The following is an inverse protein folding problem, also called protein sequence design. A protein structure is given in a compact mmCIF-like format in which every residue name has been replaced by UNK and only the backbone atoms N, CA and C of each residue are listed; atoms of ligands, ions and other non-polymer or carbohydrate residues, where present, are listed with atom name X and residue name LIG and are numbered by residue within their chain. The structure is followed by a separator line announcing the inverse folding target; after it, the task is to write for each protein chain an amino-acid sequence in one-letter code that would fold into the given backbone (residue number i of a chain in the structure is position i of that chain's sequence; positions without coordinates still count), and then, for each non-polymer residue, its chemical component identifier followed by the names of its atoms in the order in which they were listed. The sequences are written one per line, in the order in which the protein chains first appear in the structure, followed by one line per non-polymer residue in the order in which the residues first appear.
data_IF_056934710830
#
_entry.id   IF_056934710830
#
_cell.length_a   1.000
_cell.length_b   1.000
_cell.length_c   1.000
_cell.angle_alpha   90.00
_cell.angle_beta   90.00
_cell.angle_gamma   90.00
#
_symmetry.space_group_name_H-M   'P 1'
#
loop_
_entity.id
_entity.type
_entity.pdbx_description
1 polymer ?
#
# COMPACT_ATOMS: atom_id res chain seq x y z
N UNK A 1 5.26 -11.19 0.11
CA UNK A 1 5.33 -10.27 0.90
C UNK A 1 6.52 -9.34 0.78
N UNK A 2 6.41 -8.12 0.70
CA UNK A 2 7.43 -7.05 0.46
C UNK A 2 6.83 -6.42 1.70
N UNK A 3 8.39 -6.53 2.73
CA UNK A 3 8.51 -5.80 3.74
C UNK A 3 9.99 -4.91 4.06
N UNK A 4 9.33 -3.80 4.00
CA UNK A 4 11.09 -2.84 4.47
C UNK A 4 10.57 -2.26 5.69
N UNK A 5 11.70 -1.75 6.71
CA UNK A 5 11.66 -0.89 7.80
C UNK A 5 12.26 0.29 7.49
N UNK A 6 12.22 1.03 7.78
CA UNK A 6 13.09 2.65 8.08
C UNK A 6 12.42 3.38 7.56
N UNK A 7 12.51 4.71 8.57
CA UNK A 7 12.20 5.85 7.95
C UNK A 7 13.33 6.53 6.84
N UNK A 8 12.62 6.87 5.37
CA UNK A 8 13.41 7.83 4.37
C UNK A 8 12.44 7.92 3.57
N UNK A 9 13.44 8.87 2.42
CA UNK A 9 12.27 8.63 1.24
C UNK A 9 12.42 7.99 0.21
N UNK A 10 11.34 7.30 -0.37
CA UNK A 10 10.80 6.08 -1.09
C UNK A 10 11.57 5.79 -2.42
N UNK A 11 12.12 7.14 -2.62
CA UNK A 11 12.52 7.97 -3.77
C UNK A 11 14.19 7.55 -4.06
N UNK A 12 14.48 7.40 -2.71
CA UNK A 12 15.90 7.36 -2.45
C UNK A 12 16.40 5.09 -2.76
N UNK A 13 15.32 4.52 -3.35
CA UNK A 13 15.73 3.11 -3.45
C UNK A 13 15.20 2.76 -4.48
N UNK A 14 15.75 3.71 -5.79
CA UNK A 14 15.28 3.03 -7.09
C UNK A 14 15.79 1.51 -7.44
N UNK A 15 16.59 0.87 -7.12
CA UNK A 15 16.41 -0.38 -7.16
C UNK A 15 15.54 -1.45 -6.91
N UNK A 16 14.87 -1.02 -5.59
CA UNK A 16 13.53 -1.46 -5.05
C UNK A 16 12.55 -1.59 -5.81
N UNK A 17 11.93 -0.34 -6.23
CA UNK A 17 11.47 0.56 -7.58
C UNK A 17 11.05 -0.20 -8.55
N UNK A 18 12.11 -0.50 -8.97
CA UNK A 18 12.43 -1.43 -10.55
C UNK A 18 12.14 -2.78 -9.94
N UNK A 19 12.70 -3.51 -8.94
CA UNK A 19 12.54 -4.81 -8.77
C UNK A 19 11.16 -5.03 -8.64
N UNK A 20 10.15 -4.18 -7.91
CA UNK A 20 8.83 -4.26 -7.74
C UNK A 20 8.08 -4.33 -8.61
N UNK A 21 8.35 -3.22 -9.51
CA UNK A 21 7.76 -3.24 -11.11
C UNK A 21 8.30 -3.95 -11.93
N UNK A 22 8.98 -4.95 -11.85
CA UNK A 22 9.41 -6.15 -12.61
C UNK A 22 8.21 -7.25 -12.11
N UNK A 23 8.26 -7.24 -10.70
CA UNK A 23 6.73 -8.75 -9.83
C UNK A 23 5.56 -8.22 -10.11
N UNK A 24 5.36 -7.09 -10.91
CA UNK A 24 3.79 -6.90 -10.84
C UNK A 24 3.14 -7.33 -11.63
N UNK A 25 2.36 -8.34 -11.55
CA UNK A 25 1.47 -8.68 -12.70
C UNK A 25 1.74 -10.30 -12.58
N UNK A 26 3.24 -10.72 -12.26
CA UNK A 26 4.22 -11.66 -12.48
C UNK A 26 3.47 -12.85 -10.99
N UNK A 27 3.52 -11.86 -9.93
CA UNK A 27 3.46 -12.48 -8.35
C UNK A 27 2.63 -12.03 -7.61
N UNK A 28 1.87 -12.42 -6.37
CA UNK A 28 0.98 -11.61 -5.69
C UNK A 28 1.82 -10.81 -4.88
N UNK A 29 1.73 -9.21 -4.34
CA UNK A 29 2.37 -8.92 -3.50
C UNK A 29 1.56 -7.85 -2.71
N UNK A 30 2.23 -7.92 -1.68
CA UNK A 30 1.92 -7.00 -0.62
C UNK A 30 2.32 -6.86 0.15
N UNK A 31 2.48 -5.13 0.15
CA UNK A 31 3.33 -4.11 0.76
C UNK A 31 2.91 -3.44 2.12
N UNK A 32 4.03 -3.20 3.20
CA UNK A 32 3.51 -2.58 4.10
C UNK A 32 4.97 -1.73 4.53
N UNK A 33 4.13 -0.82 4.73
CA UNK A 33 5.08 1.24 5.02
C UNK A 33 5.96 1.43 4.15
N UNK A 34 7.29 1.60 4.22
CA UNK A 34 7.89 1.34 3.03
C UNK A 34 7.80 0.75 1.14
N UNK A 35 7.41 -0.92 2.23
CA UNK A 35 6.82 -1.45 0.65
C UNK A 35 5.80 -0.62 0.08
N UNK A 36 4.71 -0.34 0.85
CA UNK A 36 3.72 0.36 0.50
C UNK A 36 4.13 1.59 -0.64
N UNK A 37 5.23 2.48 -0.06
CA UNK A 37 5.26 3.50 -0.76
C UNK A 37 6.33 3.56 -2.34
N UNK A 38 6.80 2.16 -1.96
CA UNK A 38 7.50 1.60 -3.04
C UNK A 38 6.33 1.03 -3.85
N UNK A 39 5.43 -0.31 -3.97
CA UNK A 39 4.80 -0.39 -4.71
C UNK A 39 3.66 1.22 -5.41
N UNK A 40 3.80 1.81 -4.75
CA UNK A 40 2.88 3.19 -5.48
C UNK A 40 4.06 3.85 -6.09
N UNK A 41 5.07 3.82 -5.95
CA UNK A 41 5.83 4.41 -6.88
C UNK A 41 5.93 3.76 -8.25
N UNK A 42 6.21 2.19 -7.83
CA UNK A 42 6.42 1.30 -8.90
C UNK A 42 4.96 1.00 -9.67
N UNK A 43 4.30 1.55 -9.09
CA UNK A 43 2.83 1.85 -10.24
C UNK A 43 2.40 3.14 -11.19
N UNK A 44 3.98 4.34 -11.21
CA UNK A 44 3.90 5.02 -11.70
C UNK A 44 3.68 6.53 -10.72
N UNK A 45 3.00 6.07 -9.23
CA UNK A 45 2.55 7.23 -8.83
C UNK A 45 3.25 8.01 -8.26
N UNK A 46 3.29 8.75 -7.13
CA UNK A 46 4.28 9.74 -6.24
C UNK A 46 4.05 9.70 -4.68
N UNK A 47 4.75 9.57 -4.55
CA UNK A 47 4.63 10.09 -2.55
C UNK A 47 5.11 11.62 -2.61
N UNK A 48 4.98 12.55 -1.72
CA UNK A 48 5.20 13.56 -1.04
C UNK A 48 5.61 13.25 1.04
N UNK A 49 6.26 14.67 1.26
CA UNK A 49 6.84 14.37 2.78
C UNK A 49 5.73 15.29 3.30
N UNK A 50 5.40 14.47 4.54
CA UNK A 50 4.08 15.06 5.22
C UNK A 50 4.49 16.28 6.52
N UNK A 51 3.94 17.21 6.85
CA UNK A 51 4.46 18.10 7.06
C UNK A 51 5.14 17.62 8.53
N UNK A 52 4.45 16.95 9.47
CA UNK A 52 4.51 16.62 10.62
C UNK A 52 5.18 14.97 10.64
N UNK A 53 4.57 14.28 9.32
CA UNK A 53 4.57 12.61 9.37
C UNK A 53 3.85 12.25 10.31
N UNK A 54 3.76 10.97 10.36
CA UNK A 54 2.78 9.74 11.21
C UNK A 54 3.82 8.77 12.16
N UNK A 55 3.39 8.88 13.43
CA UNK A 55 4.61 8.52 14.31
C UNK A 55 3.81 7.80 15.57
N UNK A 56 4.07 6.68 15.98
CA UNK A 56 3.26 6.30 17.09
C UNK A 56 1.86 5.41 16.92
N UNK A 57 1.31 4.71 18.09
CA UNK A 57 0.52 3.77 18.40
C UNK A 57 -0.99 4.01 17.94
N UNK A 58 -1.08 5.80 17.78
CA UNK A 58 -2.26 6.41 18.00
C UNK A 58 -2.78 6.77 16.30
N UNK A 59 -2.79 6.32 15.56
CA UNK A 59 -3.46 7.21 13.97
C UNK A 59 -4.30 6.09 13.75
N UNK A 60 -5.63 6.63 13.75
CA UNK A 60 -7.15 6.05 13.11
C UNK A 60 -7.41 6.18 11.60
N UNK A 61 -7.29 5.06 11.56
CA UNK A 61 -7.12 4.60 9.64
C UNK A 61 -8.62 3.39 9.71
N UNK A 62 -8.99 4.55 8.24
CA UNK A 62 -10.40 3.54 8.10
C UNK A 62 -10.24 2.61 7.06
N UNK A 63 -10.87 1.49 7.22
CA UNK A 63 -10.71 0.63 5.76
C UNK A 63 -12.53 1.20 4.97
N UNK A 64 -11.82 1.70 3.89
CA UNK A 64 -13.05 2.01 2.82
C UNK A 64 -13.70 0.81 2.70
N UNK A 65 -13.62 -0.45 2.56
CA UNK A 65 -13.72 -1.86 2.20
C UNK A 65 -14.71 -2.20 3.14
N UNK A 66 -14.28 -2.28 4.44
CA UNK A 66 -15.41 -2.41 5.43
C UNK A 66 -16.23 -1.35 5.93
N UNK A 67 -15.35 -0.02 6.17
CA UNK A 67 -16.05 1.13 7.04
C UNK A 67 -15.29 1.22 8.05
N UNK A 68 -14.81 -0.11 8.74
CA UNK A 68 -14.29 -0.37 10.09
C UNK A 68 -12.74 1.09 9.76
N UNK A 69 -12.85 1.21 11.25
CA UNK A 69 -11.73 2.21 11.94
C UNK A 69 -10.96 1.72 12.93
N UNK A 70 -10.08 1.24 13.02
CA UNK A 70 -8.44 0.94 13.78
C UNK A 70 -7.56 1.68 13.92
N UNK A 71 -7.15 1.56 15.11
CA UNK A 71 -5.79 2.55 15.75
C UNK A 71 -4.34 1.78 15.51
N UNK A 72 -3.67 2.17 14.40
CA UNK A 72 -2.70 1.79 13.83
C UNK A 72 -1.39 2.04 14.57
N UNK A 73 -0.31 1.35 14.50
CA UNK A 73 1.04 1.93 14.72
C UNK A 73 1.72 2.23 13.41
N UNK A 74 2.34 3.35 13.17
CA UNK A 74 2.86 4.00 12.06
C UNK A 74 4.41 4.75 12.17
N UNK A 75 5.29 4.78 11.95
CA UNK A 75 6.71 5.52 11.22
C UNK A 75 6.99 5.38 10.12
N UNK A 76 6.49 6.76 9.74
CA UNK A 76 6.90 7.75 8.28
C UNK A 76 6.56 8.84 8.07
N UNK A 77 7.53 9.65 6.99
CA UNK A 77 7.64 11.02 6.90
C UNK A 77 7.00 10.96 5.38
N UNK A 78 6.69 10.07 4.78
CA UNK A 78 6.05 10.31 3.49
C UNK A 78 4.73 9.25 3.44
N UNK A 79 4.08 9.91 2.11
CA UNK A 79 2.67 9.49 2.00
C UNK A 79 2.60 9.38 -0.06
N UNK A 80 1.75 8.37 0.08
CA UNK A 80 1.52 8.03 -1.87
C UNK A 80 0.14 9.00 -1.80
N UNK A 81 0.31 9.93 -2.99
CA UNK A 81 -0.47 10.77 -3.59
C UNK A 81 -0.96 9.69 -4.43
N UNK A 82 -2.38 9.88 -4.32
CA UNK A 82 -3.42 8.85 -5.06
C UNK A 82 -3.63 9.76 -6.20
N UNK A 83 -3.57 10.74 -6.06
CA UNK A 83 -4.10 11.65 -7.63
C UNK A 83 -2.58 11.37 -8.66
N UNK A 84 -1.80 11.16 -8.01
CA UNK A 84 -0.50 11.34 -9.33
C UNK A 84 -0.80 10.11 -9.93
N UNK A 85 -1.87 9.20 -9.38
CA UNK A 85 -1.70 7.64 -10.63
C UNK A 85 -3.06 8.57 -11.66
N UNK A 86 -3.86 9.37 -11.55
CA UNK A 86 -4.43 9.80 -12.43
C UNK A 86 -3.80 10.82 -13.96
N UNK A 87 -2.28 11.63 -13.18
CA UNK A 87 -1.93 12.81 -14.03
C UNK A 87 -0.46 11.39 -14.04
N UNK A 88 -0.34 10.69 -13.81
CA UNK A 88 0.56 9.87 -14.57
C UNK A 88 0.10 9.32 -16.11
N UNK A 89 1.13 9.37 -17.30
CA UNK A 89 1.62 8.18 -18.43
C UNK A 89 0.96 7.34 -17.89
N UNK A 90 0.10 6.60 -19.07
CA UNK A 90 -0.46 4.88 -19.24
C UNK A 90 0.70 4.15 -19.65
N UNK A 91 1.45 4.45 -19.62
CA UNK A 91 2.80 3.91 -19.98
C UNK A 91 3.60 3.14 -19.10
N UNK A 92 3.87 4.28 -17.83
CA UNK A 92 4.22 4.39 -16.39
C UNK A 92 3.39 3.19 -15.76
N UNK A 93 2.07 2.60 -15.86
CA UNK A 93 1.09 2.17 -15.08
C UNK A 93 1.04 0.75 -15.71
N UNK A 94 0.84 -0.17 -14.87
CA UNK A 94 0.23 -1.73 -15.07
C UNK A 94 -1.34 -1.36 -15.51
N UNK A 95 -1.82 -1.22 -16.05
CA UNK A 95 -3.45 -1.02 -16.22
C UNK A 95 -3.69 0.34 -16.42
N UNK A 96 -5.09 1.10 -16.07
CA UNK A 96 -5.71 2.09 -16.15
C UNK A 96 -5.71 2.59 -14.42
N UNK A 97 -5.48 4.48 -15.08
CA UNK A 97 -5.33 5.00 -13.53
C UNK A 97 -7.12 4.14 -12.87
N UNK A 98 -7.65 4.22 -12.84
CA UNK A 98 -8.72 3.24 -12.12
C UNK A 98 -8.76 2.07 -11.82
N UNK A 99 -7.58 1.35 -12.14
CA UNK A 99 -7.57 0.24 -11.46
C UNK A 99 -7.00 0.43 -9.95
N UNK A 100 -6.45 1.74 -10.04
CA UNK A 100 -5.65 1.97 -8.60
C UNK A 100 -6.52 2.58 -7.96
N UNK A 101 -6.99 1.95 -6.49
CA UNK A 101 -7.94 2.39 -5.20
C UNK A 101 -7.50 2.13 -4.19
N UNK A 102 -7.87 3.13 -3.36
CA UNK A 102 -7.58 3.60 -2.10
C UNK A 102 -8.68 3.06 -1.50
N UNK A 103 -7.97 1.96 -0.59
CA UNK A 103 -8.53 0.58 0.79
C UNK A 103 -8.19 1.91 2.18
N UNK A 104 -7.49 2.51 2.50
CA UNK A 104 -7.28 3.01 3.64
C UNK A 104 -7.02 4.48 3.94
N UNK A 105 -7.44 5.00 4.38
CA UNK A 105 -7.27 6.50 4.96
C UNK A 105 -7.27 6.84 6.07
N UNK A 106 -6.13 7.63 6.58
CA UNK A 106 -5.97 8.15 7.79
C UNK A 106 -7.22 9.21 8.03
N UNK A 107 -7.75 9.22 9.15
CA UNK A 107 -9.03 9.97 9.74
C UNK A 107 -8.74 11.27 10.28
N UNK A 108 -7.33 11.50 10.52
CA UNK A 108 -7.01 13.17 10.89
C UNK A 108 -6.47 13.97 9.63
N UNK A 109 -5.88 13.13 8.61
CA UNK A 109 -5.76 14.22 7.54
C UNK A 109 -5.56 13.43 6.17
N UNK A 110 -6.71 12.73 5.96
CA UNK A 110 -7.22 12.06 4.78
C UNK A 110 -6.07 11.57 3.74
N UNK A 111 -4.76 11.28 4.62
CA UNK A 111 -3.42 10.51 3.61
C UNK A 111 -4.23 9.01 3.32
N UNK A 112 -3.72 8.92 2.53
CA UNK A 112 -3.43 7.15 1.52
C UNK A 112 -2.78 6.51 2.53
N UNK A 113 -3.42 5.40 3.31
CA UNK A 113 -3.09 4.91 4.39
C UNK A 113 -2.86 3.65 3.51
N UNK A 114 -3.36 2.77 2.35
CA UNK A 114 -3.62 1.84 1.61
C UNK A 114 -4.16 1.65 0.46
N UNK A 115 -3.70 0.72 -0.22
CA UNK A 115 -4.07 0.75 -2.02
C UNK A 115 -4.06 -0.77 -2.22
N UNK A 116 -5.03 -0.67 -3.38
CA UNK A 116 -5.27 -2.07 -4.23
C UNK A 116 -5.22 -2.16 -5.90
N UNK A 117 -4.63 -3.03 -6.46
CA UNK A 117 -5.36 -3.04 -7.88
C UNK A 117 -6.46 -4.05 -8.57
N UNK A 118 -7.07 -3.28 -9.01
CA UNK A 118 -8.16 -4.63 -9.27
C UNK A 118 -8.18 -5.29 -9.97
N UNK A 119 -7.06 -5.36 -10.85
CA UNK A 119 -7.41 -6.49 -11.66
C UNK A 119 -5.93 -7.50 -11.27
N UNK A 120 -4.57 -6.67 -10.57
CA UNK A 120 -3.67 -7.69 -10.60
C UNK A 120 -3.75 -8.14 -9.08
N UNK A 121 -3.25 -9.17 -8.70
CA UNK A 121 -3.11 -9.73 -7.30
C UNK A 121 -2.26 -8.71 -6.36
N UNK A 122 -2.26 -7.32 -5.93
CA UNK A 122 -1.56 -6.52 -5.44
C UNK A 122 -2.04 -5.64 -4.02
N UNK A 123 -1.76 -5.46 -3.09
CA UNK A 123 -2.32 -4.65 -2.65
C UNK A 123 -1.21 -4.16 -1.17
N UNK A 124 -1.48 -3.21 -0.70
CA UNK A 124 -0.59 -2.52 0.74
C UNK A 124 -1.39 -1.96 1.46
N UNK A 125 -0.33 -1.75 2.71
CA UNK A 125 -1.22 -0.48 3.88
C UNK A 125 0.15 0.43 4.11
N UNK A 126 0.37 1.19 5.01
CA UNK A 126 1.13 1.62 5.29
C UNK A 126 1.43 2.08 6.47
N UNK A 127 0.80 1.30 7.39
CA UNK A 127 0.76 1.07 8.77
C UNK A 127 1.39 -0.64 9.22
N UNK A 128 1.78 -0.53 10.20
CA UNK A 128 2.28 -1.78 10.76
C UNK A 128 1.07 -2.46 11.56
N UNK A 129 0.27 -3.59 10.71
CA UNK A 129 -0.93 -4.58 10.93
C UNK A 129 -0.12 -5.43 12.35
N UNK A 130 1.08 -5.69 11.80
CA UNK A 130 1.52 -6.72 13.20
C UNK A 130 1.62 -5.83 14.56
N UNK A 131 1.82 -4.67 14.52
CA UNK A 131 2.53 -3.71 15.49
C UNK A 131 1.22 -2.73 16.45
N UNK A 132 -0.16 -3.08 15.69
CA UNK A 132 -0.59 -2.32 15.83
C UNK A 132 -1.57 -2.17 17.18
N UNK A 133 -1.80 -1.15 18.14
CA UNK A 133 -2.15 -1.98 19.57
C UNK A 133 -3.42 -1.97 19.23
N UNK A 134 -4.01 -2.45 21.06
CA UNK A 134 -5.19 -2.98 21.04
C UNK A 134 -6.19 -3.75 20.47
N UNK A 135 -7.02 -4.30 20.55
CA UNK A 135 -8.14 -5.46 19.79
C UNK A 135 -8.43 -5.05 18.59
N UNK A 136 -7.02 -5.34 17.82
CA UNK A 136 -7.31 -5.26 15.62
C UNK A 136 -6.72 -6.93 15.65
N UNK A 137 -7.64 -7.75 14.67
CA UNK A 137 -7.12 -8.33 13.39
C UNK A 137 -6.85 -7.81 12.66
N UNK A 138 -5.61 -7.80 12.68
CA UNK A 138 -4.35 -7.90 10.81
C UNK A 138 -4.74 -9.05 10.51
N UNK A 139 -5.26 -10.00 10.87
CA UNK A 139 -5.00 -11.40 10.16
C UNK A 139 -5.89 -11.53 8.77
N UNK A 140 -6.76 -10.10 9.08
CA UNK A 140 -7.57 -10.27 7.87
C UNK A 140 -7.24 -9.90 6.12
N UNK A 141 -5.86 -9.14 6.64
CA UNK A 141 -4.86 -8.71 5.56
C UNK A 141 -4.21 -9.93 5.23
N UNK A 142 -3.75 -10.27 6.06
CA UNK A 142 -2.86 -11.45 5.66
C UNK A 142 -3.97 -12.33 4.68
N UNK A 143 -4.75 -12.92 5.20
CA UNK A 143 -6.30 -13.61 4.46
C UNK A 143 -5.96 -13.00 3.37
N UNK A 144 -6.84 -12.09 3.15
CA UNK A 144 -6.61 -11.77 1.98
C UNK A 144 -5.23 -11.78 0.99
N UNK A 145 -4.39 -11.66 1.29
CA UNK A 145 -3.05 -12.03 0.34
C UNK A 145 -2.57 -13.67 0.12
N UNK A 146 -3.61 -14.46 1.07
CA UNK A 146 -3.34 -15.85 1.08
C UNK A 146 -4.63 -16.04 0.20
N UNK A 147 -6.02 -15.65 -0.45
CA UNK A 147 -6.31 -15.93 -1.13
C UNK A 147 -6.01 -14.98 -2.87
N UNK A 148 -5.16 -13.99 -2.13
CA UNK A 148 -4.55 -13.53 -3.86
C UNK A 148 -3.96 -14.84 -4.18
N UNK A 149 -2.70 -15.35 -3.68
CA UNK A 149 -1.98 -16.14 -3.87
C UNK A 149 -2.76 -17.48 -4.30
N UNK A 150 -4.01 -18.25 -3.69
CA UNK A 150 -4.40 -19.29 -3.97
C UNK A 150 -4.84 -18.53 -5.41
N UNK A 151 -5.89 -17.76 -5.93
CA UNK A 151 -6.37 -17.26 -6.94
C UNK A 151 -5.32 -16.98 -8.24
N UNK A 152 -3.75 -16.54 -8.10
CA UNK A 152 -2.92 -16.40 -9.02
C UNK A 152 -2.93 -18.40 -8.93
N UNK A 153 -2.53 -19.44 -8.37
CA UNK A 153 -2.32 -20.72 -9.04
C UNK A 153 -3.29 -21.48 -9.49
N UNK A 154 -4.84 -20.79 -9.74
CA UNK A 154 -5.67 -21.51 -10.53
C UNK A 154 -5.94 -20.90 -11.73
N UNK A 155 -5.08 -22.07 -12.93
CA UNK A 155 -5.25 -22.13 -14.23
C UNK A 155 -6.37 -21.93 -14.64
N UNK A 156 -6.96 -20.90 -15.41
CA UNK A 156 -8.12 -20.49 -16.29
C UNK A 156 -9.49 -19.76 -15.14
N UNK A 157 -8.42 -19.62 -13.71
CA UNK A 157 -9.80 -19.05 -13.27
C UNK A 157 -9.97 -17.18 -13.76
#
# INVERSE_FOLDING_TARGET
VFRSNGPGDPEGVPYLIAAVRDLIGKRPIFGICLGHQIIGLALGGRTYKLKFGHHGGNQPVKDLTTGKVEITAQNHGFAVDMQSFRDASTEAMHGEPEDIVLTHVNLNDNTCEGLMHRRLPLFSVQYHPEASPGPHDASYLFTRFVELMRQERQPGG
#
